data_IF_853599746832
#
_entry.id   IF_853599746832
#
_cell.length_a   1.000
_cell.length_b   1.000
_cell.length_c   1.000
_cell.angle_alpha   90.00
_cell.angle_beta   90.00
_cell.angle_gamma   90.00
#
_symmetry.space_group_name_H-M   'P 1'
#
loop_
_entity.id
_entity.type
_entity.pdbx_description
1 polymer ?
#
# COMPACT_ATOMS: atom_id res chain seq x y z
N UNK A 1 33.73 10.02 3.37
CA UNK A 1 32.78 10.03 3.23
C UNK A 1 31.79 9.55 4.30
N UNK A 2 31.23 11.72 4.90
CA UNK A 2 30.14 11.10 5.65
C UNK A 2 29.03 10.92 5.79
N UNK A 3 28.89 9.91 6.40
CA UNK A 3 26.97 9.44 6.82
C UNK A 3 26.85 10.33 7.89
N UNK A 4 26.34 11.46 6.91
CA UNK A 4 25.21 12.29 7.58
C UNK A 4 24.03 10.95 7.67
N UNK A 5 23.73 11.23 8.67
CA UNK A 5 22.55 11.06 9.74
C UNK A 5 20.87 11.88 9.42
N UNK A 6 20.42 11.73 8.22
CA UNK A 6 19.30 12.21 8.14
C UNK A 6 18.31 11.33 9.19
N UNK A 7 17.81 12.47 10.16
CA UNK A 7 16.57 12.37 10.98
C UNK A 7 15.64 12.49 9.86
N UNK A 8 15.01 12.09 8.83
CA UNK A 8 13.90 12.38 8.01
C UNK A 8 12.49 13.03 9.20
N UNK A 9 12.48 14.07 9.06
CA UNK A 9 10.57 14.00 9.56
C UNK A 9 9.96 13.51 8.88
N UNK A 10 9.03 12.89 9.40
CA UNK A 10 7.90 11.70 9.31
C UNK A 10 7.37 12.60 7.32
N UNK A 11 7.47 13.71 7.50
CA UNK A 11 6.90 14.29 6.04
C UNK A 11 7.83 14.01 4.71
N UNK A 12 8.67 13.72 5.19
CA UNK A 12 9.69 12.88 3.63
C UNK A 12 9.77 11.81 3.68
N UNK A 13 9.19 10.94 4.12
CA UNK A 13 9.24 9.31 4.37
C UNK A 13 7.79 9.05 3.45
N UNK A 14 7.99 8.17 2.69
CA UNK A 14 7.12 7.71 1.33
C UNK A 14 7.43 6.31 2.03
N UNK A 15 6.15 5.42 2.70
CA UNK A 15 6.02 4.14 3.01
C UNK A 15 5.40 3.47 1.55
N UNK A 16 5.78 2.17 1.27
CA UNK A 16 5.31 1.30 -0.14
C UNK A 16 5.43 -0.60 0.71
N UNK A 17 3.87 -0.64 0.35
CA UNK A 17 3.88 -2.48 1.12
C UNK A 17 2.69 -3.09 -0.20
N UNK A 18 3.05 -3.72 -0.31
CA UNK A 18 2.70 -4.84 -1.20
C UNK A 18 1.57 -5.75 -0.26
N UNK A 19 0.50 -5.87 -0.45
CA UNK A 19 -0.53 -6.95 -0.13
C UNK A 19 -1.15 -7.89 -0.92
N UNK A 20 -1.52 -9.22 -0.90
CA UNK A 20 -2.02 -10.15 -1.57
C UNK A 20 -3.27 -10.86 -1.30
N UNK A 21 -4.59 -10.88 -1.92
CA UNK A 21 -5.46 -11.06 -1.70
C UNK A 21 -5.85 -12.69 -2.63
N UNK A 22 -6.22 -13.60 -2.04
CA UNK A 22 -6.98 -14.50 -2.34
C UNK A 22 -8.23 -14.95 -2.17
N UNK A 23 -9.26 -14.99 -3.28
CA UNK A 23 -10.42 -15.28 -2.95
C UNK A 23 -11.03 -16.44 -2.48
N UNK A 24 -10.20 -17.48 -2.12
CA UNK A 24 -10.39 -18.69 -1.36
C UNK A 24 -10.30 -18.59 0.36
N UNK A 25 -9.51 -16.87 0.99
CA UNK A 25 -9.95 -16.49 2.09
C UNK A 25 -11.37 -16.59 2.63
N UNK A 26 -12.16 -16.12 1.29
CA UNK A 26 -13.90 -16.39 1.71
C UNK A 26 -14.70 -17.30 1.87
N UNK A 27 -14.01 -18.56 1.21
CA UNK A 27 -14.55 -19.51 1.38
C UNK A 27 -14.56 -20.29 2.07
N UNK A 28 -14.13 -20.38 3.33
CA UNK A 28 -13.14 -20.52 4.59
C UNK A 28 -14.04 -19.81 5.71
N UNK A 29 -15.32 -19.28 5.09
CA UNK A 29 -16.48 -18.94 5.84
C UNK A 29 -17.42 -19.45 5.78
N UNK A 30 -17.88 -20.45 4.76
CA UNK A 30 -19.12 -21.37 4.58
C UNK A 30 -18.88 -22.68 4.43
N UNK A 31 -18.03 -23.54 4.64
CA UNK A 31 -17.36 -24.72 4.52
C UNK A 31 -16.54 -24.81 6.27
N UNK A 32 -17.42 -25.16 7.08
CA UNK A 32 -16.94 -26.19 8.44
C UNK A 32 -17.64 -26.67 8.60
N UNK A 33 -16.85 -28.27 8.73
CA UNK A 33 -17.78 -29.55 8.81
C UNK A 33 -18.11 -29.78 10.64
N UNK A 34 -19.37 -30.36 10.97
CA UNK A 34 -19.85 -30.32 12.01
C UNK A 34 -18.64 -30.76 13.04
N UNK A 35 -18.34 -30.54 14.15
CA UNK A 35 -17.23 -31.21 14.95
C UNK A 35 -17.40 -32.76 14.92
N UNK A 36 -16.34 -33.21 15.07
CA UNK A 36 -16.08 -34.74 14.33
C UNK A 36 -16.52 -35.32 13.88
N UNK A 37 -16.97 -34.32 12.60
CA UNK A 37 -16.90 -35.12 11.17
C UNK A 37 -15.64 -34.64 10.19
N UNK A 38 -14.83 -35.55 9.53
CA UNK A 38 -14.03 -35.62 8.68
C UNK A 38 -14.01 -34.55 7.61
N UNK A 39 -14.09 -33.47 7.32
CA UNK A 39 -14.16 -32.63 6.19
C UNK A 39 -13.65 -33.05 5.16
N UNK A 40 -14.58 -33.61 3.71
CA UNK A 40 -13.69 -34.30 2.40
C UNK A 40 -13.62 -32.84 1.83
N UNK A 41 -12.28 -32.87 1.60
CA UNK A 41 -11.69 -31.62 0.59
C UNK A 41 -12.13 -32.37 -0.97
N UNK A 42 -13.15 -31.36 -1.48
CA UNK A 42 -13.78 -32.15 -2.74
C UNK A 42 -13.28 -31.58 -3.55
N UNK A 43 -12.22 -30.58 -3.70
CA UNK A 43 -11.46 -29.67 -4.53
C UNK A 43 -9.86 -29.81 -4.32
N UNK A 44 -9.48 -30.14 -4.95
CA UNK A 44 -7.51 -29.99 -5.38
C UNK A 44 -7.20 -28.94 -5.56
N UNK A 45 -6.66 -27.85 -4.34
CA UNK A 45 -6.14 -27.07 -4.13
C UNK A 45 -6.66 -25.66 -6.00
N UNK A 46 -7.77 -25.66 -6.44
CA UNK A 46 -7.63 -24.49 -7.54
C UNK A 46 -7.70 -23.33 -6.92
N UNK A 47 -6.48 -22.78 -7.15
CA UNK A 47 -5.92 -21.23 -7.36
C UNK A 47 -6.64 -20.58 -7.84
N UNK A 48 -7.75 -20.37 -7.00
CA UNK A 48 -9.07 -19.05 -7.25
C UNK A 48 -8.09 -17.85 -7.30
N UNK A 49 -8.99 -16.70 -8.48
CA UNK A 49 -8.42 -15.10 -8.41
C UNK A 49 -7.48 -15.16 -7.41
N UNK A 50 -6.37 -14.51 -7.83
CA UNK A 50 -5.18 -14.08 -7.00
C UNK A 50 -4.73 -12.33 -6.86
N UNK A 51 -5.54 -11.35 -6.22
CA UNK A 51 -5.23 -10.52 -6.36
C UNK A 51 -3.61 -9.98 -5.76
N UNK A 52 -2.88 -8.85 -6.50
CA UNK A 52 -2.13 -8.20 -5.55
C UNK A 52 -2.30 -6.87 -5.57
N UNK A 53 -1.97 -6.52 -4.76
CA UNK A 53 -1.87 -5.12 -4.63
C UNK A 53 -0.78 -4.28 -3.78
N UNK A 54 -0.45 -3.08 -4.76
CA UNK A 54 0.64 -2.44 -4.26
C UNK A 54 -0.02 -1.20 -3.38
N UNK A 55 0.31 -0.73 -2.41
CA UNK A 55 0.01 0.99 -2.26
C UNK A 55 1.38 1.52 -1.41
N UNK A 56 1.51 3.06 -1.94
CA UNK A 56 2.37 4.01 -1.30
C UNK A 56 1.39 4.99 -0.38
N UNK A 57 1.86 4.78 0.77
CA UNK A 57 1.15 6.06 1.84
C UNK A 57 2.22 7.14 2.53
N UNK A 58 2.03 8.02 2.45
CA UNK A 58 2.70 9.09 3.24
C UNK A 58 1.76 9.01 4.63
N UNK A 59 2.15 10.56 5.14
CA UNK A 59 1.88 11.10 6.69
C UNK A 59 0.53 11.66 5.90
N UNK A 60 0.45 12.16 4.73
CA UNK A 60 -0.92 12.74 4.08
C UNK A 60 -2.32 11.83 3.93
N UNK A 61 -1.74 10.64 4.08
CA UNK A 61 -2.44 9.27 3.51
C UNK A 61 -1.83 8.56 2.31
N UNK A 62 -3.43 8.10 1.35
CA UNK A 62 -2.70 7.48 -0.31
C UNK A 62 -2.29 8.06 -1.19
N UNK A 63 -0.96 8.07 -1.58
CA UNK A 63 -0.31 8.96 -2.91
C UNK A 63 -0.56 7.91 -4.18
N UNK A 64 -0.80 6.41 -3.96
CA UNK A 64 -0.78 5.90 -4.62
C UNK A 64 -1.21 3.98 -4.56
N UNK A 65 -2.27 3.41 -5.68
CA UNK A 65 -2.49 2.24 -5.32
C UNK A 65 -2.38 1.53 -6.63
N UNK A 66 -2.38 0.48 -6.81
CA UNK A 66 -2.46 -0.41 -8.07
C UNK A 66 -2.63 -2.06 -7.54
N UNK A 67 -3.57 -2.71 -8.90
CA UNK A 67 -4.18 -4.31 -7.92
C UNK A 67 -4.09 -4.75 -9.33
N UNK A 68 -3.16 -5.80 -9.72
CA UNK A 68 -3.05 -6.68 -10.84
C UNK A 68 -3.75 -7.90 -10.37
N UNK A 69 -3.93 -8.69 -11.30
CA UNK A 69 -4.73 -10.45 -11.15
C UNK A 69 -2.76 -11.12 -11.31
N UNK A 70 -3.23 -12.16 -10.45
CA UNK A 70 -1.84 -12.99 -10.13
C UNK A 70 -1.03 -12.29 -9.27
N UNK A 71 0.71 -12.79 -9.41
CA UNK A 71 1.76 -12.11 -9.37
C UNK A 71 2.37 -10.89 -9.67
N UNK A 72 2.32 -9.73 -8.52
CA UNK A 72 3.43 -8.43 -8.60
C UNK A 72 4.76 -8.89 -9.08
N UNK A 73 5.04 -8.45 -10.02
CA UNK A 73 6.18 -8.51 -10.90
C UNK A 73 7.19 -7.25 -10.69
N UNK A 74 8.11 -7.42 -11.06
CA UNK A 74 9.68 -6.34 -10.62
C UNK A 74 9.07 -5.42 -11.72
N UNK A 75 8.89 -5.49 -13.05
CA UNK A 75 8.76 -4.69 -14.26
C UNK A 75 7.10 -3.82 -13.76
N UNK A 76 5.87 -4.25 -13.31
CA UNK A 76 4.82 -3.70 -12.70
C UNK A 76 5.22 -2.81 -11.06
N UNK A 77 6.48 -3.39 -10.88
CA UNK A 77 6.75 -2.43 -9.54
C UNK A 77 7.24 -1.26 -10.15
N UNK A 78 8.26 -1.56 -10.98
CA UNK A 78 9.21 -0.23 -11.43
C UNK A 78 7.66 0.32 -12.07
N UNK A 79 6.98 -0.18 -13.38
CA UNK A 79 5.92 0.93 -13.49
C UNK A 79 4.87 1.23 -12.94
N UNK A 80 4.97 0.66 -11.69
CA UNK A 80 3.95 1.18 -10.16
C UNK A 80 4.55 2.41 -9.71
N UNK A 81 6.11 2.60 -9.67
CA UNK A 81 7.14 3.52 -8.84
C UNK A 81 7.13 4.80 -9.74
N UNK A 82 7.56 4.63 -11.44
CA UNK A 82 7.93 5.54 -12.01
C UNK A 82 6.27 6.38 -12.47
N UNK A 83 5.59 5.77 -12.64
CA UNK A 83 4.12 6.42 -13.29
C UNK A 83 3.11 6.69 -12.60
N UNK A 84 3.14 6.09 -11.45
CA UNK A 84 2.27 6.39 -9.72
C UNK A 84 2.68 6.91 -8.80
N UNK A 85 3.38 6.47 -8.77
CA UNK A 85 4.69 7.48 -7.30
C UNK A 85 5.27 8.95 -7.35
N UNK A 86 6.33 8.82 -8.48
CA UNK A 86 7.46 10.26 -9.00
C UNK A 86 6.19 10.36 -9.71
N UNK A 87 6.02 10.60 -10.80
CA UNK A 87 5.06 11.23 -11.55
C UNK A 87 3.77 12.42 -10.93
N UNK A 88 3.35 10.79 -9.82
CA UNK A 88 2.35 11.90 -9.07
C UNK A 88 2.85 12.93 -7.72
N UNK A 89 3.94 12.67 -7.40
CA UNK A 89 4.76 13.40 -6.03
C UNK A 89 5.28 14.56 -6.75
N UNK A 90 5.79 14.47 -8.26
CA UNK A 90 6.61 15.54 -9.24
C UNK A 90 5.17 16.74 -9.50
N UNK A 91 3.87 15.85 -10.19
CA UNK A 91 3.46 16.67 -10.44
C UNK A 91 2.70 17.77 -8.89
N UNK A 92 2.10 16.93 -8.12
CA UNK A 92 1.78 17.76 -6.77
C UNK A 92 2.67 18.89 -6.07
N UNK A 93 4.48 18.52 -5.86
CA UNK A 93 5.16 19.51 -5.22
C UNK A 93 5.62 20.33 -6.63
N UNK A 94 5.47 20.33 -8.03
CA UNK A 94 5.29 21.27 -9.08
C UNK A 94 4.39 22.56 -9.37
N UNK A 95 3.42 21.76 -9.53
CA UNK A 95 1.67 22.58 -9.66
C UNK A 95 1.34 22.94 -8.62
N UNK A 96 1.15 22.04 -7.52
CA UNK A 96 0.96 22.70 -6.09
C UNK A 96 1.38 22.96 -5.28
N UNK A 97 2.04 24.05 -5.12
CA UNK A 97 2.92 24.39 -3.82
C UNK A 97 2.35 24.73 -2.34
N UNK A 98 1.29 24.85 -2.66
CA UNK A 98 0.33 25.27 -1.36
C UNK A 98 0.29 23.90 -0.51
N UNK A 99 0.85 23.09 -1.23
CA UNK A 99 0.81 21.53 -0.48
C UNK A 99 1.79 21.38 1.02
N UNK A 100 2.95 21.93 0.58
CA UNK A 100 4.48 22.07 1.50
C UNK A 100 3.87 23.23 2.79
N UNK A 101 3.12 23.73 2.36
CA UNK A 101 2.95 25.20 3.12
C UNK A 101 2.39 24.95 4.66
N UNK A 102 2.87 24.08 5.19
CA UNK A 102 2.25 23.79 6.51
C UNK A 102 2.47 24.93 7.56
N UNK A 103 1.29 25.93 7.65
CA UNK A 103 1.09 26.49 8.68
C UNK A 103 1.85 26.20 10.08
N UNK A 104 2.79 27.37 10.29
CA UNK A 104 3.47 26.81 11.29
C UNK A 104 2.47 26.74 12.40
N UNK A 105 2.51 25.52 13.08
CA UNK A 105 1.16 25.05 14.31
C UNK A 105 1.89 25.39 15.66
N UNK A 106 2.29 26.45 16.27
CA UNK A 106 2.78 27.14 17.22
C UNK A 106 2.72 28.33 17.49
N UNK A 107 1.16 28.86 17.76
CA UNK A 107 0.81 29.85 18.41
C UNK A 107 0.57 29.43 19.92
N UNK A 108 1.41 29.85 20.67
CA UNK A 108 1.10 29.49 22.41
C UNK A 108 -0.27 30.59 22.82
N UNK A 109 -1.60 29.88 22.76
CA UNK A 109 -2.62 30.68 23.36
C UNK A 109 -2.24 30.90 24.86
N UNK A 110 -1.77 32.52 24.79
CA UNK A 110 -1.67 33.25 25.86
C UNK A 110 -3.26 33.47 26.61
N UNK A 111 -3.52 32.92 27.64
CA UNK A 111 -4.24 32.89 28.51
C UNK A 111 -4.32 34.51 29.12
#
# INVERSE_FOLDING_TARGET
MAVTELTPDGSQVVCIDGTSKNELKWACHYGRAMSGTHATPSNVFMQGDHYSLVATITIDGYLAVDVVEGSYNSELFYNFIAEKVVWTDFFFTICDPLHTAKAPKDEPLIL
#
